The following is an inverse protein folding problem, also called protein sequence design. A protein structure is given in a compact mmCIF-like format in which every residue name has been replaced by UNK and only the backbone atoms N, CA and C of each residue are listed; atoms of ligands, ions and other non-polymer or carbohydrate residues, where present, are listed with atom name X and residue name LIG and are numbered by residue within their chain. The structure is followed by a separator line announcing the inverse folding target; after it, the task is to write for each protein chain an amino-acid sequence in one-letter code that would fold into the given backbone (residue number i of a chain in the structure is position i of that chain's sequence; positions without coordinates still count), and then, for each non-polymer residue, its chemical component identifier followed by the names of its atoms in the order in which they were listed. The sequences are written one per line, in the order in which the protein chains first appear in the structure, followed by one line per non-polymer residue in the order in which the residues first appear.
data_IF_601625333864
#
_entry.id   IF_601625333864
#
_cell.length_a   1.000
_cell.length_b   1.000
_cell.length_c   1.000
_cell.angle_alpha   90.00
_cell.angle_beta   90.00
_cell.angle_gamma   90.00
#
_symmetry.space_group_name_H-M   'P 1'
#
loop_
_entity.id
_entity.type
_entity.pdbx_description
1 polymer ?
#
# COMPACT_ATOMS: atom_id res chain seq x y z
N UNK A 1 43.97 15.62 -24.54
CA UNK A 1 43.34 15.54 -22.58
C UNK A 1 41.38 15.47 -23.06
N UNK A 2 41.13 14.59 -23.45
CA UNK A 2 39.82 14.68 -23.07
C UNK A 2 39.10 14.14 -22.04
N UNK A 3 39.36 15.04 -20.85
CA UNK A 3 38.39 14.49 -19.51
C UNK A 3 37.10 14.92 -19.17
N UNK A 4 36.56 13.78 -19.05
CA UNK A 4 35.10 13.42 -18.35
C UNK A 4 33.89 13.50 -18.82
N UNK A 5 33.67 12.11 -19.43
CA UNK A 5 32.26 11.86 -19.55
C UNK A 5 31.44 11.93 -17.91
N UNK A 6 30.67 12.83 -18.19
CA UNK A 6 29.37 12.97 -17.27
C UNK A 6 28.53 11.74 -16.71
N UNK A 7 28.94 10.54 -16.20
CA UNK A 7 27.86 9.70 -15.68
C UNK A 7 27.50 9.90 -14.79
N UNK A 8 26.68 10.72 -14.39
CA UNK A 8 25.74 11.58 -13.02
C UNK A 8 24.51 10.97 -13.25
N UNK A 9 23.89 10.08 -13.79
CA UNK A 9 22.36 9.81 -14.14
C UNK A 9 22.82 7.85 -13.36
N UNK A 10 22.82 7.54 -12.04
CA UNK A 10 22.80 5.89 -11.68
C UNK A 10 23.24 5.65 -10.35
N UNK A 11 22.41 7.00 -9.23
CA UNK A 11 22.50 6.47 -7.21
C UNK A 11 21.27 6.76 -7.09
N UNK A 12 20.76 5.71 -6.64
CA UNK A 12 19.39 5.36 -5.68
C UNK A 12 17.94 5.57 -6.52
N UNK A 13 17.73 4.56 -6.86
CA UNK A 13 16.48 3.88 -6.47
C UNK A 13 16.38 1.95 -6.74
N UNK A 14 17.20 2.07 -5.47
CA UNK A 14 17.52 0.59 -4.93
C UNK A 14 17.15 0.74 -3.57
N UNK A 15 16.11 0.86 -3.17
CA UNK A 15 15.35 0.02 -1.73
C UNK A 15 14.30 0.17 -1.34
N UNK A 16 13.18 -0.45 -2.91
CA UNK A 16 11.87 -0.63 -3.05
C UNK A 16 11.73 -1.90 -3.42
N UNK A 17 10.68 -3.01 -2.49
CA UNK A 17 10.36 -4.12 -2.78
C UNK A 17 11.11 -5.18 -2.76
N UNK A 18 12.18 -5.51 -2.17
CA UNK A 18 12.64 -6.58 -1.71
C UNK A 18 11.94 -7.75 -0.82
N UNK A 19 11.33 -7.28 -0.50
CA UNK A 19 10.62 -8.07 0.59
C UNK A 19 9.88 -9.32 -0.10
N UNK A 20 10.07 -10.64 0.46
CA UNK A 20 9.85 -11.44 -0.14
C UNK A 20 8.08 -11.83 1.31
N UNK A 21 7.10 -11.91 0.25
CA UNK A 21 6.12 -11.84 1.21
C UNK A 21 5.93 -13.13 0.50
N UNK A 22 6.37 -13.77 0.05
CA UNK A 22 5.30 -15.31 -0.24
C UNK A 22 5.03 -16.41 1.65
N UNK A 23 6.11 -15.79 2.32
CA UNK A 23 5.92 -16.22 3.36
C UNK A 23 4.98 -16.00 4.43
N UNK A 24 4.49 -14.59 4.47
CA UNK A 24 3.15 -13.83 4.75
C UNK A 24 2.19 -14.47 4.88
N UNK A 25 1.41 -15.51 6.10
CA UNK A 25 0.53 -15.67 5.99
C UNK A 25 -1.14 -15.19 6.14
N UNK A 26 -1.64 -14.47 5.36
CA UNK A 26 -2.73 -13.60 5.86
C UNK A 26 -4.06 -14.03 6.18
N UNK A 27 -4.41 -13.32 7.04
CA UNK A 27 -5.97 -14.29 7.27
C UNK A 27 -7.42 -13.90 6.74
N UNK A 28 -7.98 -15.12 6.56
CA UNK A 28 -9.05 -15.20 5.89
C UNK A 28 -10.15 -14.42 6.22
N UNK A 29 -10.45 -13.49 5.67
CA UNK A 29 -11.63 -11.84 5.87
C UNK A 29 -12.61 -12.64 5.29
N UNK A 30 -14.19 -12.51 6.08
CA UNK A 30 -15.41 -12.40 5.58
C UNK A 30 -15.86 -12.01 4.10
N UNK A 31 -16.72 -12.54 3.64
CA UNK A 31 -17.00 -12.06 2.16
C UNK A 31 -17.33 -10.45 2.03
N UNK A 32 -18.43 -10.63 2.62
CA UNK A 32 -19.20 -9.08 3.03
C UNK A 32 -17.82 -7.98 3.16
N UNK A 33 -16.96 -8.21 3.83
CA UNK A 33 -16.28 -6.96 3.93
C UNK A 33 -15.47 -6.63 2.62
N UNK A 34 -15.05 -8.06 2.09
CA UNK A 34 -13.90 -7.70 0.72
C UNK A 34 -14.81 -7.30 -0.23
N UNK A 35 -15.73 -7.64 -0.68
CA UNK A 35 -16.03 -6.89 -1.58
C UNK A 35 -16.27 -5.40 -2.03
N UNK A 36 -16.77 -4.80 -0.71
CA UNK A 36 -16.88 -3.64 -0.60
C UNK A 36 -15.34 -2.73 -0.82
N UNK A 37 -14.63 -3.46 0.04
CA UNK A 37 -12.77 -2.85 -0.09
C UNK A 37 -12.20 -3.22 -1.17
N UNK A 38 -12.53 -4.29 -1.99
CA UNK A 38 -12.49 -4.44 -3.19
C UNK A 38 -12.01 -3.77 -4.28
N UNK A 39 -13.25 -2.27 -4.55
CA UNK A 39 -13.28 -1.49 -5.13
C UNK A 39 -13.46 -0.45 -4.72
N UNK A 40 -13.14 1.29 -5.23
CA UNK A 40 -12.86 2.27 -4.92
C UNK A 40 -14.61 2.65 -4.06
N UNK A 41 -14.38 2.66 -3.14
CA UNK A 41 -15.46 3.37 -2.37
C UNK A 41 -16.18 4.93 -2.48
N UNK A 42 -17.62 4.91 -2.84
CA UNK A 42 -17.82 6.28 -2.82
C UNK A 42 -17.62 7.03 -1.72
N UNK A 43 -17.58 8.05 -1.94
CA UNK A 43 -17.67 9.37 -0.92
C UNK A 43 -16.14 8.93 -0.20
N UNK A 44 -15.45 8.48 -0.22
CA UNK A 44 -13.66 8.18 0.29
C UNK A 44 -12.85 8.42 -0.59
N UNK A 45 -11.75 8.78 -0.30
CA UNK A 45 -10.56 9.60 -0.73
C UNK A 45 -9.91 7.89 -1.69
N UNK A 46 -10.51 7.25 -1.97
CA UNK A 46 -9.91 6.28 -2.77
C UNK A 46 -9.42 6.11 -4.31
N UNK A 47 -8.03 5.94 -4.81
CA UNK A 47 -7.88 6.47 -5.64
C UNK A 47 -6.66 5.32 -6.67
N UNK A 48 -7.24 4.85 -7.74
CA UNK A 48 -5.94 4.29 -8.58
C UNK A 48 -4.63 5.04 -8.81
N UNK A 49 -3.88 4.93 -8.74
CA UNK A 49 -2.51 5.47 -8.71
C UNK A 49 -1.17 4.70 -10.00
N UNK A 50 -1.49 3.69 -10.02
CA UNK A 50 -0.70 2.64 -10.90
C UNK A 50 0.36 2.30 -9.57
N UNK A 51 0.25 2.31 -8.27
CA UNK A 51 0.93 1.66 -7.75
C UNK A 51 0.51 -0.30 -7.40
N UNK A 52 1.36 -1.12 -7.13
CA UNK A 52 1.21 -2.65 -7.85
C UNK A 52 1.47 -3.52 -5.86
N UNK A 53 0.71 -4.43 -5.85
CA UNK A 53 0.52 -5.34 -4.70
C UNK A 53 1.57 -5.98 -4.84
N UNK A 54 2.46 -6.68 -3.83
CA UNK A 54 3.68 -6.93 -3.95
C UNK A 54 3.24 -8.55 -4.21
N UNK A 55 4.00 -9.23 -5.85
CA UNK A 55 3.75 -10.31 -6.67
C UNK A 55 3.83 -11.25 -5.55
N UNK A 56 4.28 -11.54 -4.81
CA UNK A 56 4.89 -12.74 -3.84
C UNK A 56 3.56 -12.79 -2.79
N UNK A 57 2.70 -11.62 -2.53
CA UNK A 57 1.87 -11.71 -1.66
C UNK A 57 0.13 -12.16 -2.24
N UNK A 58 -0.19 -13.30 -1.83
CA UNK A 58 -1.19 -13.96 -1.79
C UNK A 58 -2.59 -13.31 -1.06
N UNK A 59 -3.32 -11.99 -1.74
CA UNK A 59 -4.39 -11.70 -0.88
C UNK A 59 -5.73 -12.77 -1.03
N UNK A 60 -6.22 -13.58 -1.89
CA UNK A 60 -7.47 -14.44 -2.13
C UNK A 60 -7.74 -14.64 -1.12
N UNK A 61 -9.04 -14.61 -0.72
CA UNK A 61 -10.11 -14.24 0.24
C UNK A 61 -9.41 -13.20 1.30
N UNK A 62 -8.08 -12.46 1.42
CA UNK A 62 -7.94 -11.76 2.32
C UNK A 62 -7.60 -10.43 1.78
N UNK A 63 -6.96 -9.37 2.68
CA UNK A 63 -6.40 -8.36 2.47
C UNK A 63 -5.49 -7.63 3.37
N UNK A 64 -4.06 -6.89 3.03
CA UNK A 64 -3.28 -6.58 3.51
C UNK A 64 -3.45 -5.09 3.28
N UNK A 65 -2.28 -3.92 4.67
CA UNK A 65 -2.75 -2.65 4.55
C UNK A 65 -1.17 -2.16 4.03
N UNK A 66 -0.99 -1.49 3.33
CA UNK A 66 0.80 -0.97 2.80
C UNK A 66 0.77 0.52 3.01
N UNK A 67 2.27 0.92 3.11
CA UNK A 67 2.45 1.98 3.20
C UNK A 67 3.33 2.81 1.86
N UNK A 68 3.14 3.89 1.22
CA UNK A 68 3.35 3.42 0.25
C UNK A 68 5.02 3.16 -0.64
N UNK A 69 6.06 3.68 0.66
CA UNK A 69 7.39 3.09 0.79
C UNK A 69 7.65 1.50 0.48
N UNK A 70 6.48 0.92 0.70
CA UNK A 70 6.62 -0.96 1.07
C UNK A 70 6.54 -1.80 -0.92
N UNK A 71 5.58 -0.20 -1.63
CA UNK A 71 5.25 -0.93 -2.91
C UNK A 71 6.00 -0.19 -3.74
N UNK A 72 5.71 -1.19 -4.77
CA UNK A 72 6.68 -0.79 -6.39
C UNK A 72 5.54 -0.69 -7.55
N UNK A 73 5.95 1.14 -7.95
CA UNK A 73 4.38 1.33 -8.85
C UNK A 73 5.05 0.60 -10.45
N UNK A 74 3.84 0.35 -10.86
CA UNK A 74 3.70 -0.10 -12.26
C UNK A 74 4.76 0.81 -13.33
N UNK A 75 4.89 0.57 -14.38
CA UNK A 75 5.66 2.02 -15.23
C UNK A 75 4.80 2.57 -15.71
N UNK A 76 5.62 3.83 -15.43
CA UNK A 76 4.30 4.82 -15.70
C UNK A 76 3.93 5.52 -14.56
N UNK A 77 3.52 4.10 -13.48
CA UNK A 77 2.34 4.89 -11.97
C UNK A 77 3.55 5.70 -10.89
N UNK A 78 3.14 6.14 -10.44
CA UNK A 78 3.18 6.83 -8.72
C UNK A 78 3.05 5.98 -7.60
N UNK A 79 3.55 5.72 -6.49
CA UNK A 79 3.23 5.82 -5.35
C UNK A 79 4.04 6.73 -4.16
N UNK A 80 2.32 7.09 -3.60
CA UNK A 80 2.70 8.12 -3.08
C UNK A 80 3.37 8.05 -1.24
N UNK A 81 4.44 8.45 -1.15
CA UNK A 81 5.59 7.90 0.12
C UNK A 81 4.36 8.02 1.10
N UNK A 82 3.54 9.41 1.46
CA UNK A 82 2.95 9.00 2.75
C UNK A 82 1.51 8.43 2.05
N UNK A 83 1.37 7.78 1.24
CA UNK A 83 0.27 6.75 0.89
C UNK A 83 -0.50 5.63 1.85
N UNK A 84 -1.03 5.85 2.79
CA UNK A 84 -1.73 4.12 2.66
C UNK A 84 -2.48 3.39 1.98
N UNK A 85 -2.19 2.10 0.96
CA UNK A 85 -2.44 1.82 -0.30
C UNK A 85 -2.87 -0.19 0.76
N UNK A 86 -4.16 -0.39 0.47
CA UNK A 86 -4.46 -1.83 0.37
C UNK A 86 -4.32 -2.60 -1.03
N UNK A 87 -4.58 -3.95 -0.60
CA UNK A 87 -4.10 -4.97 -1.14
C UNK A 87 -4.92 -5.67 -1.27
N UNK A 88 -5.75 -6.58 -1.79
CA UNK A 88 -7.02 -7.44 -1.26
C UNK A 88 -7.91 -8.59 -2.41
N UNK A 89 -8.25 -9.56 -2.16
CA UNK A 89 -8.76 -10.51 -2.70
C UNK A 89 -8.28 -10.35 -4.27
N UNK A 90 -6.20 -11.01 -4.35
CA UNK A 90 -6.20 -11.62 -5.19
C UNK A 90 -5.50 -10.36 -6.21
N UNK A 91 -5.91 -9.16 -6.61
CA UNK A 91 -5.68 -7.55 -6.76
C UNK A 91 -4.53 -7.65 -7.23
N UNK A 92 -4.14 -7.33 -8.27
CA UNK A 92 -2.37 -6.70 -8.43
C UNK A 92 -2.04 -5.48 -8.37
N UNK A 93 -3.37 -4.37 -8.15
CA UNK A 93 -2.94 -3.07 -7.96
C UNK A 93 -3.84 -2.82 -6.72
N UNK A 94 -2.82 -2.19 -6.41
CA UNK A 94 -3.04 -1.48 -4.89
C UNK A 94 -4.06 -0.37 -4.79
N UNK A 95 -4.82 -0.34 -4.29
CA UNK A 95 -6.32 1.32 -4.08
C UNK A 95 -5.40 1.81 -2.69
N UNK A 96 -4.71 3.10 -3.42
CA UNK A 96 -4.90 4.04 -2.35
C UNK A 96 -5.88 4.36 -1.83
N UNK A 97 -6.11 4.14 -0.29
CA UNK A 97 -7.12 4.69 0.98
C UNK A 97 -6.87 5.62 1.47
N UNK A 98 -5.82 6.55 1.56
CA UNK A 98 -5.62 7.87 1.97
C UNK A 98 -4.31 8.33 1.43
N UNK A 99 -4.11 9.75 1.33
CA UNK A 99 -3.21 10.42 1.08
C UNK A 99 -3.10 11.24 2.40
N UNK A 100 -1.78 10.40 2.97
CA UNK A 100 -1.95 11.17 4.52
C UNK A 100 -1.30 12.63 4.17
N UNK A 101 -0.40 13.07 3.38
CA UNK A 101 -0.10 14.33 3.51
C UNK A 101 -1.03 15.61 3.30
N UNK A 102 -2.32 14.94 2.58
CA UNK A 102 -3.79 15.75 1.72
C UNK A 102 -4.75 15.67 2.91
N UNK A 103 -4.44 14.70 3.56
CA UNK A 103 -5.88 14.63 4.35
C UNK A 103 -5.19 15.24 5.96
N UNK A 104 -4.05 15.16 6.39
CA UNK A 104 -3.35 15.99 7.35
C UNK A 104 -3.36 17.86 7.51
N UNK A 105 -3.56 18.27 8.23
CA UNK A 105 -3.21 19.84 7.97
C UNK A 105 -1.79 20.49 8.28
N UNK A 106 -0.88 18.69 8.65
CA UNK A 106 0.47 19.01 8.94
C UNK A 106 0.84 17.21 8.31
N UNK A 107 2.30 17.45 7.74
CA UNK A 107 2.43 16.02 7.31
C UNK A 107 2.26 14.70 7.79
N UNK A 108 1.41 14.14 7.79
CA UNK A 108 1.43 13.00 8.29
C UNK A 108 1.98 11.72 7.02
N UNK A 109 2.58 11.03 8.77
CA UNK A 109 3.39 9.14 7.90
C UNK A 109 2.07 8.79 8.12
N UNK A 110 2.58 7.47 7.22
CA UNK A 110 1.80 6.06 7.14
C UNK A 110 2.40 5.37 8.38
N UNK A 111 1.65 4.70 9.02
CA UNK A 111 2.49 3.78 10.24
C UNK A 111 1.47 2.67 10.66
N UNK A 112 2.17 1.59 11.14
CA UNK A 112 1.66 0.54 11.59
C UNK A 112 0.00 0.51 12.68
N UNK A 113 -0.89 0.03 12.89
CA UNK A 113 -1.70 0.12 14.01
C UNK A 113 -1.61 -1.44 14.72
N UNK A 114 -2.28 -1.53 15.37
CA UNK A 114 -2.31 -2.68 16.60
C UNK A 114 -3.90 -2.90 17.07
N UNK A 115 -4.77 -2.10 16.26
CA UNK A 115 -6.09 -2.40 16.23
C UNK A 115 -6.39 -2.29 14.52
N UNK A 116 -7.85 -2.72 14.77
CA UNK A 116 -8.60 -2.09 13.33
C UNK A 116 -9.04 -1.20 13.21
N UNK A 117 -8.39 -0.28 12.08
CA UNK A 117 -9.26 1.03 11.41
C UNK A 117 -10.54 0.81 11.81
N UNK A 118 -11.23 1.28 12.38
CA UNK A 118 -12.83 1.71 13.06
C UNK A 118 -13.62 1.57 11.39
N UNK A 119 -13.46 2.17 10.13
CA UNK A 119 -13.88 1.22 9.22
C UNK A 119 -14.00 0.24 8.50
N UNK A 120 -12.98 -0.78 9.37
CA UNK A 120 -13.46 -2.30 8.68
C UNK A 120 -14.12 -3.09 9.38
N UNK A 121 -14.85 -2.64 10.59
CA UNK A 121 -15.68 -2.89 11.40
C UNK A 121 -15.20 -4.79 11.66
N UNK A 122 -13.59 -5.17 11.59
CA UNK A 122 -13.42 -6.26 12.01
C UNK A 122 -13.20 -6.61 13.87
N UNK A 123 -13.68 -7.38 13.86
CA UNK A 123 -13.10 -7.77 15.42
C UNK A 123 -11.51 -8.40 15.74
N UNK A 124 -11.02 -8.92 14.21
CA UNK A 124 -9.88 -9.17 14.58
C UNK A 124 -8.91 -8.83 12.97
N UNK A 125 -7.98 -7.62 13.12
CA UNK A 125 -7.36 -7.82 11.81
C UNK A 125 -5.71 -8.23 11.97
N UNK A 126 -5.33 -9.05 13.46
CA UNK A 126 -3.86 -9.93 13.31
C UNK A 126 -3.83 -10.19 12.09
N UNK A 127 -2.75 -10.27 11.41
CA UNK A 127 -2.54 -10.71 10.10
C UNK A 127 -3.20 -9.91 9.00
N UNK A 128 -3.62 -9.17 8.97
CA UNK A 128 -3.87 -7.98 8.05
C UNK A 128 -2.71 -6.57 7.89
N UNK A 129 -1.83 -6.56 8.82
CA UNK A 129 -1.02 -5.71 9.41
C UNK A 129 -1.83 -4.41 8.75
N UNK A 130 -2.79 -3.80 9.95
CA UNK A 130 -3.56 -2.91 9.66
C UNK A 130 -2.23 -1.08 9.50
N UNK A 131 -2.94 -0.56 8.81
CA UNK A 131 -1.97 0.92 8.49
C UNK A 131 -3.15 2.37 8.39
N UNK A 132 -2.69 3.36 9.10
CA UNK A 132 -3.01 4.63 9.00
C UNK A 132 -2.03 5.67 9.12
N UNK A 133 -3.18 7.21 8.29
CA UNK A 133 -2.31 8.18 8.24
C UNK A 133 -2.44 8.57 9.95
N UNK A 134 -1.30 9.07 10.39
CA UNK A 134 -0.70 9.22 11.83
C UNK A 134 0.02 10.88 12.06
N UNK A 135 -0.77 11.79 12.73
CA UNK A 135 0.35 12.97 12.47
C UNK A 135 1.63 12.89 13.56
#
# INVERSE_FOLDING_TARGET
MGTSILILILLASHACGTMDYGKIKLKPTPREYLDPFSKLRPGMPDKLTGCMCPASLNTTGSFYMFCGPDLNPREGGICLKEGMYRCIDGQKEAILTADCATSSGGGNVCQSLNSCPYPLKLKDCSGNNPKACVA
#
